data_IF_511860081980
#
_entry.id   IF_511860081980
#
_cell.length_a   1.000
_cell.length_b   1.000
_cell.length_c   1.000
_cell.angle_alpha   90.00
_cell.angle_beta   90.00
_cell.angle_gamma   90.00
#
_symmetry.space_group_name_H-M   'P 1'
#
loop_
_entity.id
_entity.type
_entity.pdbx_description
1 polymer ?
#
# COMPACT_ATOMS: atom_id res chain seq x y z
N UNK A 1 -18.20 -2.85 8.95
CA UNK A 1 -17.28 -2.81 7.89
C UNK A 1 -16.43 -1.55 8.54
N UNK A 2 -16.68 -0.75 9.37
CA UNK A 2 -16.05 0.31 10.62
C UNK A 2 -15.22 -0.69 11.60
N UNK A 3 -15.86 -0.95 12.30
CA UNK A 3 -15.00 -1.88 13.54
C UNK A 3 -14.29 -2.75 13.09
N UNK A 4 -14.21 -3.49 11.53
CA UNK A 4 -13.73 -4.60 11.23
C UNK A 4 -12.27 -4.08 10.34
N UNK A 5 -12.01 -2.71 10.02
CA UNK A 5 -11.24 -1.92 9.70
C UNK A 5 -10.24 -1.77 11.12
N UNK A 6 -10.49 -1.25 12.11
CA UNK A 6 -10.13 -0.68 13.33
C UNK A 6 -9.46 -1.93 13.71
N UNK A 7 -10.22 -3.25 13.35
CA UNK A 7 -9.44 -4.42 14.45
C UNK A 7 -8.18 -5.03 13.21
N UNK A 8 -8.45 -4.77 12.22
CA UNK A 8 -7.05 -5.32 11.20
C UNK A 8 -6.14 -4.40 11.78
N UNK A 9 -6.29 -2.84 11.34
CA UNK A 9 -5.38 -1.88 12.20
C UNK A 9 -4.32 -2.37 13.45
N UNK A 10 -5.55 -2.92 14.40
CA UNK A 10 -4.94 -3.50 15.60
C UNK A 10 -4.41 -4.49 15.03
N UNK A 11 -4.71 -5.79 14.72
CA UNK A 11 -3.88 -6.75 14.19
C UNK A 11 -2.54 -6.37 13.38
N UNK A 12 -2.59 -5.74 12.71
CA UNK A 12 -1.03 -5.33 11.62
C UNK A 12 0.08 -4.68 12.68
N UNK A 13 -0.81 -3.44 13.26
CA UNK A 13 0.33 -2.05 14.08
C UNK A 13 0.88 -2.95 15.17
N UNK A 14 1.99 -2.33 15.87
CA UNK A 14 3.16 -3.17 16.66
C UNK A 14 4.31 -3.15 16.17
N UNK A 15 5.36 -3.70 16.36
CA UNK A 15 6.81 -3.47 15.95
C UNK A 15 7.06 -4.75 15.30
N UNK A 16 6.91 -4.18 14.36
CA UNK A 16 7.39 -5.34 12.95
C UNK A 16 8.48 -4.74 11.95
N UNK A 17 9.45 -4.00 12.44
CA UNK A 17 10.78 -3.81 11.67
C UNK A 17 11.39 -5.05 10.67
N UNK A 18 11.67 -5.14 9.81
CA UNK A 18 12.68 -6.10 8.98
C UNK A 18 13.42 -7.09 9.92
N UNK A 19 14.33 -6.06 10.10
CA UNK A 19 15.77 -6.49 10.74
C UNK A 19 15.62 -7.35 12.71
N UNK A 20 15.09 -6.28 13.37
CA UNK A 20 15.18 -6.76 14.83
C UNK A 20 13.46 -7.17 14.99
N UNK A 21 12.69 -6.96 14.39
CA UNK A 21 11.28 -7.49 15.17
C UNK A 21 11.12 -8.83 13.63
N UNK A 22 11.88 -9.62 13.10
CA UNK A 22 11.52 -10.74 12.13
C UNK A 22 10.66 -10.93 12.15
N UNK A 23 10.36 -12.05 13.10
CA UNK A 23 9.12 -12.97 13.32
C UNK A 23 7.69 -11.84 13.51
N UNK A 24 7.65 -11.17 14.29
CA UNK A 24 6.33 -10.40 14.37
C UNK A 24 6.00 -9.84 12.99
N UNK A 25 6.96 -9.76 11.95
CA UNK A 25 6.59 -9.18 10.38
C UNK A 25 6.18 -10.37 9.76
N UNK A 26 6.78 -11.71 10.22
CA UNK A 26 6.67 -12.64 9.60
C UNK A 26 4.77 -13.15 9.99
N UNK A 27 4.43 -12.64 10.97
CA UNK A 27 3.46 -13.33 11.72
C UNK A 27 2.06 -12.25 11.21
N UNK A 28 2.48 -10.91 10.52
CA UNK A 28 1.70 -9.95 10.26
C UNK A 28 1.67 -10.45 8.15
N UNK A 29 2.38 -11.26 8.00
CA UNK A 29 2.20 -11.60 6.31
C UNK A 29 1.36 -13.19 6.56
N UNK A 30 1.50 -14.04 7.60
CA UNK A 30 0.59 -14.82 7.51
C UNK A 30 -0.85 -14.27 8.19
N UNK A 31 -0.92 -13.48 8.59
CA UNK A 31 -2.43 -12.96 8.87
C UNK A 31 -2.84 -12.33 7.30
N UNK A 32 -1.91 -11.67 6.86
CA UNK A 32 -2.79 -11.09 5.87
C UNK A 32 -3.01 -12.19 4.35
N UNK A 33 -1.97 -13.17 4.87
CA UNK A 33 -2.59 -14.33 3.77
C UNK A 33 -3.65 -15.01 4.10
N UNK A 34 -4.03 -15.26 5.41
CA UNK A 34 -4.92 -15.81 5.97
C UNK A 34 -6.46 -15.17 5.57
N UNK A 35 -6.49 -13.60 5.69
CA UNK A 35 -7.32 -12.82 5.25
C UNK A 35 -7.51 -12.39 3.83
N UNK A 36 -7.27 -13.06 2.85
CA UNK A 36 -6.86 -13.20 1.60
C UNK A 36 -7.48 -13.87 1.02
N UNK A 37 -7.11 -15.26 1.57
CA UNK A 37 -7.46 -16.64 1.79
C UNK A 37 -8.78 -16.93 1.72
N UNK A 38 -9.38 -16.29 2.79
CA UNK A 38 -10.58 -16.19 3.49
C UNK A 38 -11.40 -15.59 2.77
N UNK A 39 -11.29 -14.14 1.73
CA UNK A 39 -11.66 -13.60 1.30
C UNK A 39 -11.96 -14.63 -0.36
N UNK A 40 -11.83 -15.82 -0.32
CA UNK A 40 -11.29 -16.93 -2.01
C UNK A 40 -10.43 -16.51 -2.44
N UNK A 41 -9.75 -15.70 -2.37
CA UNK A 41 -8.47 -15.29 -3.18
C UNK A 41 -7.15 -16.73 -3.71
N UNK A 42 -6.83 -16.72 -4.09
CA UNK A 42 -5.41 -17.51 -4.65
C UNK A 42 -4.36 -16.67 -4.00
N UNK A 43 -3.73 -17.08 -3.05
CA UNK A 43 -2.64 -16.34 -2.41
C UNK A 43 -1.50 -16.98 -2.58
N UNK A 44 -0.11 -15.77 -3.06
CA UNK A 44 0.95 -16.69 -3.56
C UNK A 44 2.06 -15.78 -2.69
N UNK A 45 2.96 -16.23 -2.09
CA UNK A 45 4.23 -15.96 -1.31
C UNK A 45 5.19 -15.40 -2.45
N UNK A 46 5.50 -14.28 -3.02
CA UNK A 46 6.85 -14.02 -3.62
C UNK A 46 8.16 -13.21 -2.89
N UNK A 47 8.55 -14.63 -2.81
CA UNK A 47 10.50 -14.58 -1.76
C UNK A 47 10.95 -14.05 -2.61
N UNK A 48 11.49 -13.32 -1.30
CA UNK A 48 12.84 -12.53 -1.84
C UNK A 48 13.93 -12.74 -0.53
N UNK A 49 15.36 -12.77 -0.63
CA UNK A 49 16.20 -12.96 -0.17
C UNK A 49 17.12 -11.71 0.16
N UNK A 50 16.46 -11.12 1.56
CA UNK A 50 17.59 -9.81 2.16
C UNK A 50 18.50 -10.23 3.09
N UNK A 51 19.75 -10.15 3.37
CA UNK A 51 20.97 -10.15 4.45
C UNK A 51 20.45 -11.64 4.66
N UNK A 52 20.38 -12.36 3.47
CA UNK A 52 20.38 -14.07 4.40
C UNK A 52 19.32 -14.72 4.55
N UNK A 53 18.02 -13.74 4.97
CA UNK A 53 16.79 -14.23 5.24
C UNK A 53 16.06 -14.31 4.03
N UNK A 54 14.69 -14.68 4.49
CA UNK A 54 13.74 -14.56 3.40
C UNK A 54 12.72 -13.83 3.99
N UNK A 55 12.01 -13.02 3.06
CA UNK A 55 11.15 -12.10 3.30
C UNK A 55 9.89 -12.16 2.14
N UNK A 56 8.70 -12.04 2.28
CA UNK A 56 7.11 -12.14 1.21
C UNK A 56 6.42 -11.03 1.19
N UNK A 57 6.49 -10.66 0.20
CA UNK A 57 5.18 -10.25 -0.56
C UNK A 57 4.19 -10.90 -0.62
N UNK A 58 2.88 -11.12 0.00
CA UNK A 58 1.77 -11.70 -0.37
C UNK A 58 0.98 -10.99 -1.34
N UNK A 59 0.55 -11.61 -2.45
CA UNK A 59 -0.11 -11.60 -3.66
C UNK A 59 -1.10 -12.57 -3.71
N UNK A 60 -2.50 -11.96 -3.86
CA UNK A 60 -3.82 -12.58 -4.00
C UNK A 60 -4.47 -11.85 -5.39
N UNK A 61 -4.26 -13.03 -6.00
CA UNK A 61 -5.51 -12.78 -7.17
C UNK A 61 -6.48 -13.77 -7.38
N UNK A 62 -7.22 -14.25 -8.20
CA UNK A 62 -8.17 -14.50 -8.58
C UNK A 62 -8.26 -16.45 -8.71
N UNK A 63 -6.87 -16.56 -9.51
CA UNK A 63 -6.58 -17.99 -9.92
C UNK A 63 -5.41 -17.86 -10.13
N UNK A 64 -4.13 -16.76 -9.71
CA UNK A 64 -3.03 -17.62 -10.02
C UNK A 64 -2.07 -16.02 -10.64
N UNK A 65 -0.96 -16.15 -10.89
CA UNK A 65 -0.47 -15.19 -10.95
C UNK A 65 -0.20 -15.23 -13.02
N UNK A 66 -0.39 -16.70 -13.49
CA UNK A 66 -0.01 -16.71 -14.94
C UNK A 66 -1.11 -16.68 -15.74
N UNK A 67 -2.61 -16.50 -14.76
CA UNK A 67 -3.72 -16.40 -15.52
C UNK A 67 -3.79 -14.86 -16.50
N UNK A 68 -3.31 -14.25 -16.15
CA UNK A 68 -3.69 -12.89 -16.24
C UNK A 68 -2.22 -12.39 -16.51
N UNK A 69 -2.11 -10.99 -18.09
CA UNK A 69 -1.32 -9.90 -18.26
C UNK A 69 -1.57 -8.84 -18.18
N UNK A 70 -2.89 -8.51 -17.44
CA UNK A 70 -2.90 -7.23 -17.89
C UNK A 70 -4.20 -6.95 -16.16
N UNK A 71 -3.12 -6.49 -15.97
CA UNK A 71 -3.72 -6.15 -14.16
C UNK A 71 -4.05 -4.52 -13.67
N UNK A 72 -4.93 -4.48 -12.45
CA UNK A 72 -5.35 -3.29 -11.66
C UNK A 72 -4.78 -3.44 -10.54
N UNK A 73 -3.68 -3.14 -9.86
CA UNK A 73 -3.21 -3.84 -8.56
C UNK A 73 -3.73 -2.36 -7.72
N UNK A 74 -4.26 -2.97 -6.25
CA UNK A 74 -4.19 -2.22 -5.49
C UNK A 74 -3.40 -2.98 -4.43
N UNK A 75 -2.10 -1.86 -3.73
CA UNK A 75 -1.00 -2.49 -2.90
C UNK A 75 -0.82 -1.62 -1.35
N UNK A 76 -0.42 -2.01 -0.48
CA UNK A 76 0.18 -1.55 0.99
C UNK A 76 0.91 -2.42 1.46
N UNK A 77 2.43 -1.39 1.89
CA UNK A 77 3.14 -2.18 2.94
C UNK A 77 3.15 -2.56 4.23
N UNK A 78 3.73 -3.66 4.87
CA UNK A 78 2.88 -4.15 6.21
C UNK A 78 3.90 -4.04 6.67
N UNK A 79 5.19 -3.83 6.24
CA UNK A 79 6.49 -3.59 7.51
C UNK A 79 5.98 -1.80 7.76
N UNK A 80 7.14 -1.76 8.80
CA UNK A 80 7.03 -0.46 9.69
C UNK A 80 8.74 -0.01 9.85
N UNK A 81 9.20 1.10 9.94
CA UNK A 81 10.45 1.63 10.40
C UNK A 81 10.59 1.40 12.21
N UNK A 82 11.75 0.64 12.69
CA UNK A 82 12.26 0.14 14.05
C UNK A 82 11.71 1.33 14.84
N UNK A 83 10.82 0.97 16.00
CA UNK A 83 10.60 1.67 17.02
C UNK A 83 9.14 2.00 17.26
N UNK A 84 8.34 1.73 15.87
CA UNK A 84 7.07 2.97 15.03
C UNK A 84 6.00 1.71 15.59
N UNK A 85 4.96 1.88 15.90
CA UNK A 85 3.70 1.01 16.25
C UNK A 85 3.19 0.98 14.92
N UNK A 86 3.50 1.83 13.75
CA UNK A 86 3.58 1.67 12.43
C UNK A 86 1.75 2.19 12.36
N UNK A 87 0.81 2.24 13.11
CA UNK A 87 -0.86 2.33 12.90
C UNK A 87 -1.27 2.82 10.97
N UNK A 88 -1.05 4.30 11.46
CA UNK A 88 -1.07 4.71 10.20
C UNK A 88 -0.34 4.26 8.80
N UNK A 89 1.36 4.34 9.17
CA UNK A 89 2.11 4.05 8.25
C UNK A 89 3.03 2.37 8.88
N UNK A 90 2.03 1.44 7.96
CA UNK A 90 0.97 1.28 7.06
C UNK A 90 -0.19 0.41 7.53
N UNK A 91 -0.13 0.07 8.75
CA UNK A 91 -1.11 -0.72 9.20
C UNK A 91 -2.88 -0.50 8.35
N UNK A 92 -3.10 1.20 8.08
CA UNK A 92 -3.80 1.87 7.34
C UNK A 92 -4.77 1.46 6.39
N UNK A 93 -3.31 1.42 6.09
CA UNK A 93 -3.15 1.06 3.89
C UNK A 93 -3.39 -0.51 4.14
N UNK A 94 -3.50 -1.24 4.67
CA UNK A 94 -3.12 -3.18 4.91
C UNK A 94 -4.52 -3.02 5.18
N UNK A 95 -5.36 -2.48 6.15
CA UNK A 95 -6.71 -2.88 6.51
C UNK A 95 -7.25 -2.33 5.54
N UNK A 96 -7.22 -0.89 4.60
CA UNK A 96 -8.18 -0.40 3.83
C UNK A 96 -8.17 -1.54 2.74
N UNK A 97 -7.40 -2.45 2.15
CA UNK A 97 -6.44 -3.16 0.79
C UNK A 97 -7.12 -4.23 1.23
N UNK A 98 -7.14 -5.32 2.39
CA UNK A 98 -8.08 -6.31 2.75
C UNK A 98 -9.64 -6.39 2.55
N UNK A 99 -9.99 -5.08 3.71
CA UNK A 99 -11.27 -4.83 3.37
C UNK A 99 -11.99 -4.39 1.60
N UNK A 100 -11.16 -3.79 0.78
CA UNK A 100 -11.11 -4.01 -0.73
C UNK A 100 -11.69 -5.09 -1.36
N UNK A 101 -10.22 -5.75 -1.03
CA UNK A 101 -10.41 -7.38 -1.15
C UNK A 101 -11.29 -8.10 -0.76
N UNK A 102 -11.65 -8.06 0.11
CA UNK A 102 -13.17 -8.64 0.30
C UNK A 102 -14.50 -8.08 -0.22
N UNK A 103 -14.38 -6.93 0.12
CA UNK A 103 -15.96 -6.79 -0.83
C UNK A 103 -15.97 -6.55 -2.54
N UNK A 104 -14.75 -6.52 -3.13
CA UNK A 104 -14.70 -7.07 -4.43
C UNK A 104 -14.32 -8.50 -5.13
N UNK A 105 -14.13 -9.26 -3.63
CA UNK A 105 -13.63 -10.83 -4.18
C UNK A 105 -13.22 -10.73 -5.56
N UNK A 106 -12.84 -12.45 -5.31
CA UNK A 106 -11.90 -12.59 -6.95
C UNK A 106 -12.06 -12.23 -8.29
N UNK A 107 -11.79 -11.31 -8.63
CA UNK A 107 -11.80 -10.43 -10.19
C UNK A 107 -10.97 -10.69 -10.39
N UNK A 108 -11.58 -11.06 -11.91
CA UNK A 108 -10.87 -11.08 -13.32
C UNK A 108 -9.92 -9.66 -13.33
N UNK A 109 -8.81 -9.32 -13.23
CA UNK A 109 -7.88 -8.34 -14.17
C UNK A 109 -7.67 -7.91 -12.52
N UNK A 110 -8.15 -7.97 -11.27
CA UNK A 110 -8.07 -7.53 -9.70
C UNK A 110 -6.78 -8.54 -9.44
N UNK A 111 -5.59 -7.54 -8.45
CA UNK A 111 -4.24 -8.29 -7.78
C UNK A 111 -4.29 -7.34 -6.80
N UNK A 112 -4.27 -8.12 -5.83
CA UNK A 112 -3.66 -7.14 -4.45
C UNK A 112 -2.13 -7.67 -4.03
N UNK A 113 -1.45 -6.45 -3.76
CA UNK A 113 0.15 -7.07 -2.89
C UNK A 113 -0.23 -6.25 -1.84
N UNK A 114 0.43 -7.41 -0.90
CA UNK A 114 0.94 -6.72 0.51
C UNK A 114 2.69 -6.77 0.13
N UNK A 115 2.99 -5.59 0.35
CA UNK A 115 5.00 -5.75 -0.15
C UNK A 115 5.31 -5.57 1.21
N UNK A 116 6.61 -6.04 1.45
CA UNK A 116 7.46 -6.16 2.59
C UNK A 116 8.64 -5.24 2.43
N UNK A 117 9.52 -4.86 3.57
CA UNK A 117 10.22 -3.94 3.74
C UNK A 117 10.73 -2.92 2.81
N UNK A 118 9.79 -2.04 2.97
CA UNK A 118 8.97 -0.50 2.39
C UNK A 118 10.30 0.10 2.87
N UNK A 119 10.17 0.11 4.13
CA UNK A 119 10.87 1.48 4.91
C UNK A 119 12.26 1.03 5.15
N UNK A 120 13.35 1.81 5.46
CA UNK A 120 14.83 2.11 5.54
C UNK A 120 14.84 0.64 6.79
N UNK A 121 16.12 -0.31 6.26
CA UNK A 121 16.34 -1.30 7.36
C UNK A 121 17.54 -0.74 8.05
N UNK A 122 17.31 -0.91 9.40
CA UNK A 122 18.51 -0.95 10.57
C UNK A 122 20.07 -1.37 8.86
N UNK A 123 21.35 -0.37 9.67
CA UNK A 123 22.09 -1.07 8.63
C UNK A 123 22.82 -0.19 7.13
N UNK A 124 20.94 -0.17 6.71
CA UNK A 124 21.10 -0.18 5.37
C UNK A 124 20.55 0.97 4.75
N UNK A 125 20.71 1.53 3.63
CA UNK A 125 20.62 2.47 2.91
C UNK A 125 19.45 2.32 1.79
N UNK A 126 19.06 0.72 1.80
CA UNK A 126 17.76 0.17 0.96
C UNK A 126 17.11 0.33 1.42
N UNK A 127 16.10 0.49 0.69
CA UNK A 127 14.08 1.00 0.95
C UNK A 127 13.61 0.21 0.00
N UNK A 128 12.31 0.27 0.02
CA UNK A 128 11.38 -0.19 -1.43
C UNK A 128 11.83 -1.92 -1.95
N UNK A 129 12.55 -2.70 -0.78
CA UNK A 129 13.31 -3.61 -1.13
C UNK A 129 12.02 -4.67 -1.83
N UNK A 130 11.14 -4.93 -1.15
CA UNK A 130 9.76 -6.01 -1.67
C UNK A 130 9.19 -5.56 -3.16
N UNK A 131 9.06 -4.01 -2.90
CA UNK A 131 8.08 -3.47 -4.36
C UNK A 131 9.21 -3.53 -5.18
N UNK A 132 10.42 -3.51 -5.58
CA UNK A 132 11.63 -3.11 -5.99
C UNK A 132 11.96 -4.94 -7.18
N UNK A 133 11.65 -5.77 -5.89
CA UNK A 133 11.74 -7.89 -6.15
C UNK A 133 10.15 -7.61 -6.82
N UNK A 134 9.67 -7.09 -6.37
CA UNK A 134 8.21 -7.49 -7.12
C UNK A 134 8.07 -6.85 -8.67
N UNK A 135 8.18 -6.01 -8.70
CA UNK A 135 8.41 -5.19 -9.92
C UNK A 135 9.42 -5.66 -11.22
N UNK A 136 10.34 -6.31 -10.55
CA UNK A 136 11.29 -7.03 -11.55
C UNK A 136 11.05 -7.82 -12.20
N UNK A 137 10.32 -9.00 -10.85
CA UNK A 137 10.20 -10.21 -11.93
C UNK A 137 8.92 -10.21 -12.27
N UNK A 138 7.66 -9.30 -11.81
CA UNK A 138 6.89 -9.33 -12.75
C UNK A 138 6.85 -8.71 -14.56
N UNK A 139 7.85 -7.63 -14.94
CA UNK A 139 8.72 -7.17 -15.98
C UNK A 139 9.04 -8.54 -16.92
N UNK A 140 10.14 -9.15 -15.83
CA UNK A 140 10.71 -10.46 -16.56
C UNK A 140 9.36 -11.47 -16.98
N UNK A 141 8.54 -11.70 -16.71
CA UNK A 141 7.69 -12.55 -16.72
C UNK A 141 6.34 -11.96 -17.68
N UNK A 142 6.98 -10.41 -18.38
CA UNK A 142 6.08 -10.06 -19.24
C UNK A 142 4.55 -9.72 -18.64
N UNK A 143 4.43 -9.59 -17.36
CA UNK A 143 3.25 -8.68 -16.68
C UNK A 143 2.87 -7.19 -17.09
N UNK A 144 1.59 -6.70 -17.78
CA UNK A 144 1.63 -5.48 -17.65
C UNK A 144 0.32 -4.81 -16.77
N UNK A 145 0.15 -3.46 -16.58
CA UNK A 145 -0.87 -3.00 -15.49
C UNK A 145 -1.56 -1.99 -16.38
N UNK A 146 -2.70 -1.88 -16.25
CA UNK A 146 -3.62 -0.93 -16.57
C UNK A 146 -3.16 0.31 -15.29
N UNK A 147 -3.53 -0.31 -14.02
CA UNK A 147 -3.70 0.45 -13.01
C UNK A 147 -2.91 0.00 -11.77
N UNK A 148 -2.15 0.98 -11.09
CA UNK A 148 -1.28 0.46 -9.70
C UNK A 148 -2.00 1.56 -8.55
N UNK A 149 -2.54 1.46 -7.78
CA UNK A 149 -3.26 2.10 -6.85
C UNK A 149 -2.70 1.78 -5.44
N UNK A 150 -1.59 2.31 -4.97
CA UNK A 150 -0.78 2.61 -3.89
C UNK A 150 -1.05 2.53 -2.14
N UNK A 151 -1.85 2.04 -1.35
CA UNK A 151 -2.23 2.72 -0.20
C UNK A 151 -1.22 3.35 0.67
N UNK A 152 -1.08 4.14 1.24
CA UNK A 152 0.21 4.96 1.95
C UNK A 152 -0.58 5.53 3.14
N UNK A 153 -0.57 5.81 4.26
CA UNK A 153 -0.84 6.36 5.33
C UNK A 153 -2.70 6.94 5.38
N UNK A 154 -3.49 6.28 5.53
CA UNK A 154 -4.95 6.38 4.92
C UNK A 154 -5.93 6.72 6.83
N UNK A 155 -5.03 6.11 7.58
CA UNK A 155 -6.42 6.44 9.03
C UNK A 155 -6.44 7.30 9.81
N UNK A 156 -5.03 8.20 9.77
CA UNK A 156 -4.95 9.48 10.24
C UNK A 156 -6.04 10.60 10.01
N UNK A 157 -6.35 11.53 10.69
CA UNK A 157 -7.34 12.80 10.35
C UNK A 157 -7.09 13.77 11.57
N UNK A 158 -7.22 15.20 11.18
CA UNK A 158 -7.31 15.38 11.84
C UNK A 158 -7.78 17.07 11.72
N UNK A 159 -8.62 17.94 12.32
CA UNK A 159 -9.51 19.21 11.98
C UNK A 159 -8.87 20.49 12.41
N UNK A 160 -7.75 20.18 13.01
CA UNK A 160 -6.99 21.33 13.76
C UNK A 160 -6.33 22.11 12.69
N UNK A 161 -6.35 23.87 12.95
CA UNK A 161 -5.69 24.60 11.74
C UNK A 161 -4.22 23.79 11.89
N UNK A 162 -3.36 23.92 10.55
CA UNK A 162 -2.05 23.54 10.43
C UNK A 162 -1.25 22.61 11.20
N UNK A 163 -2.65 21.14 10.79
CA UNK A 163 -2.36 20.01 11.42
C UNK A 163 -1.60 19.16 10.59
N UNK A 164 -1.21 19.38 9.41
CA UNK A 164 -0.29 19.04 8.26
C UNK A 164 0.58 20.20 7.88
N UNK A 165 2.00 19.55 7.61
CA UNK A 165 3.15 20.12 7.41
C UNK A 165 3.13 19.65 5.52
N UNK A 166 3.34 20.39 4.82
CA UNK A 166 3.45 20.88 3.42
C UNK A 166 4.91 20.89 3.08
N UNK A 167 5.71 19.74 2.27
CA UNK A 167 6.79 20.42 1.68
C UNK A 167 6.68 21.26 0.95
N UNK A 168 8.12 21.46 0.77
CA UNK A 168 8.37 23.05 -0.06
C UNK A 168 7.59 22.50 -1.62
N UNK A 169 7.02 23.35 -2.15
CA UNK A 169 6.49 23.21 -3.45
C UNK A 169 4.93 22.36 -3.65
N UNK A 170 4.96 21.54 -2.63
CA UNK A 170 3.46 20.92 -2.64
C UNK A 170 2.74 21.95 -1.83
N UNK A 171 1.12 21.71 -2.58
CA UNK A 171 0.02 22.30 -2.91
C UNK A 171 -1.29 21.48 -2.32
N UNK A 172 -1.25 21.67 -1.16
CA UNK A 172 -2.64 20.91 -0.81
C UNK A 172 -3.27 21.62 0.71
N UNK A 173 -4.44 21.25 1.22
CA UNK A 173 -4.97 21.85 2.37
C UNK A 173 -3.88 21.64 3.51
N UNK A 174 -3.68 22.78 4.58
CA UNK A 174 -3.18 22.61 5.70
C UNK A 174 -3.42 22.19 6.92
N UNK A 175 -5.00 21.54 6.61
CA UNK A 175 -5.96 20.83 7.78
C UNK A 175 -6.19 18.83 7.05
N UNK A 176 -5.84 18.28 7.84
CA UNK A 176 -5.11 16.82 7.27
C UNK A 176 -6.82 16.19 7.12
N UNK A 177 -7.80 16.62 6.63
CA UNK A 177 -9.05 16.34 6.64
C UNK A 177 -9.08 15.55 4.99
N UNK A 178 -8.64 15.18 4.40
CA UNK A 178 -8.49 14.40 3.08
C UNK A 178 -7.47 13.41 2.39
N UNK A 179 -8.46 12.96 1.79
CA UNK A 179 -7.25 11.79 0.72
C UNK A 179 -6.43 12.91 -0.32
N UNK A 180 -5.27 12.26 0.13
CA UNK A 180 -4.25 13.02 -1.20
C UNK A 180 -4.26 11.45 -2.61
N UNK A 181 -4.00 12.45 -3.82
CA UNK A 181 -3.99 11.26 -4.52
C UNK A 181 -3.10 11.48 -5.37
N UNK A 182 -1.77 10.92 -5.60
CA UNK A 182 -0.33 10.99 -6.03
C UNK A 182 0.05 10.64 -7.15
N UNK A 183 0.08 11.00 -7.95
CA UNK A 183 1.08 10.05 -9.37
C UNK A 183 1.59 11.37 -10.27
N UNK A 184 2.45 10.62 -11.13
CA UNK A 184 3.18 11.51 -12.59
C UNK A 184 2.39 11.46 -13.69
N UNK A 185 2.46 12.14 -14.88
CA UNK A 185 1.80 12.87 -15.64
C UNK A 185 1.37 10.97 -16.22
N UNK A 186 1.69 9.72 -16.33
CA UNK A 186 1.30 8.80 -16.78
C UNK A 186 0.04 8.45 -15.83
N UNK A 187 0.02 8.83 -14.77
CA UNK A 187 -1.17 8.69 -13.99
C UNK A 187 -2.41 9.58 -13.71
N UNK A 188 -2.38 10.21 -14.42
CA UNK A 188 -2.86 11.73 -14.75
C UNK A 188 -4.67 10.96 -14.95
N UNK A 189 -4.99 9.88 -15.98
CA UNK A 189 -6.10 9.43 -16.21
C UNK A 189 -6.83 8.64 -14.84
N UNK A 190 -5.91 7.93 -14.45
CA UNK A 190 -5.95 7.05 -13.03
C UNK A 190 -6.36 8.48 -11.53
N UNK A 191 -5.99 9.52 -12.00
CA UNK A 191 -5.82 10.40 -10.55
C UNK A 191 -7.24 10.89 -10.57
N UNK A 192 -7.78 11.19 -12.14
CA UNK A 192 -9.04 11.28 -12.45
C UNK A 192 -10.12 10.53 -12.06
N UNK A 193 -9.72 9.25 -12.82
CA UNK A 193 -10.92 8.21 -12.77
C UNK A 193 -11.14 8.12 -11.07
N UNK A 194 -10.35 8.07 -9.93
CA UNK A 194 -10.04 8.15 -8.70
C UNK A 194 -10.70 9.41 -8.19
N UNK A 195 -10.60 10.80 -8.50
CA UNK A 195 -11.55 11.79 -7.94
C UNK A 195 -12.83 11.92 -8.70
N UNK A 196 -13.61 11.12 -9.61
CA UNK A 196 -14.35 11.25 -10.26
C UNK A 196 -15.08 10.42 -9.46
N UNK A 197 -15.01 9.13 -9.28
CA UNK A 197 -15.55 7.78 -8.32
C UNK A 197 -15.64 8.29 -7.22
N UNK A 198 -14.30 9.37 -6.46
CA UNK A 198 -14.94 9.51 -5.08
C UNK A 198 -16.13 10.61 -5.06
N UNK A 199 -16.18 11.58 -5.95
CA UNK A 199 -17.05 12.36 -6.63
C UNK A 199 -18.60 11.67 -5.85
N UNK A 200 -18.31 11.19 -7.10
CA UNK A 200 -19.84 10.56 -7.16
C UNK A 200 -20.41 8.94 -6.18
N UNK A 201 -19.90 8.81 -5.15
CA UNK A 201 -19.63 7.39 -4.42
C UNK A 201 -19.65 8.04 -2.70
N UNK A 202 -19.13 8.87 -2.90
CA UNK A 202 -18.27 9.59 -1.19
C UNK A 202 -18.08 11.01 -1.73
N UNK A 203 -19.01 11.74 -1.59
CA UNK A 203 -18.94 13.33 -2.38
C UNK A 203 -18.55 13.84 -0.65
N UNK A 204 -18.79 13.47 0.41
CA UNK A 204 -17.90 14.25 1.25
C UNK A 204 -16.98 13.66 1.45
N UNK A 205 -15.87 12.99 0.92
CA UNK A 205 -14.47 12.88 0.72
C UNK A 205 -14.07 14.19 0.37
N UNK A 206 -13.18 15.00 0.71
CA UNK A 206 -12.13 15.46 0.53
C UNK A 206 -10.86 14.78 -0.38
N UNK A 207 -11.00 14.81 -1.41
CA UNK A 207 -10.13 14.33 -2.98
C UNK A 207 -9.06 15.29 -3.35
N UNK A 208 -7.77 15.11 -2.58
CA UNK A 208 -6.48 16.33 -3.43
C UNK A 208 -5.63 15.65 -4.16
N UNK A 209 -5.79 15.87 -5.31
CA UNK A 209 -5.35 15.14 -6.48
C UNK A 209 -3.47 16.39 -6.35
N UNK A 210 -2.40 15.45 -6.29
CA UNK A 210 -1.06 16.26 -6.54
C UNK A 210 0.10 15.36 -7.88
N UNK A 211 -0.24 16.36 -9.01
CA UNK A 211 0.70 15.66 -9.91
C UNK A 211 2.15 15.77 -10.02
N UNK A 212 3.29 14.65 -9.24
CA UNK A 212 4.25 15.14 -9.02
C UNK A 212 5.72 15.11 -10.32
N UNK A 213 6.26 15.87 -9.83
CA UNK A 213 7.13 16.73 -11.42
C UNK A 213 8.26 15.39 -11.43
N UNK A 214 8.93 15.05 -12.11
CA UNK A 214 10.31 14.61 -12.49
C UNK A 214 9.72 13.32 -11.96
N UNK A 215 8.43 12.37 -11.47
CA UNK A 215 8.05 11.37 -11.01
C UNK A 215 8.11 11.00 -9.65
N UNK A 216 8.42 12.50 -8.93
CA UNK A 216 8.32 12.52 -7.65
C UNK A 216 9.85 12.62 -7.00
N UNK A 217 11.43 12.61 -8.14
CA UNK A 217 12.24 12.39 -7.20
C UNK A 217 13.38 14.01 -6.78
N UNK A 218 12.09 14.80 -7.23
CA UNK A 218 12.26 16.15 -6.36
C UNK A 218 11.47 16.71 -5.17
N UNK A 219 10.61 15.67 -4.80
CA UNK A 219 9.82 16.06 -3.65
C UNK A 219 10.20 14.99 -2.71
N UNK A 220 10.65 15.62 -1.43
CA UNK A 220 11.02 14.72 -0.35
C UNK A 220 10.23 13.92 0.23
N UNK A 221 10.87 12.69 1.27
CA UNK A 221 10.15 11.49 1.81
C UNK A 221 9.20 12.87 2.74
N UNK A 222 7.76 12.39 2.82
CA UNK A 222 6.84 13.10 3.98
C UNK A 222 6.65 11.93 4.12
N UNK A 223 6.24 11.77 5.72
CA UNK A 223 5.22 11.65 6.85
C UNK A 223 4.36 12.34 7.61
#
# INVERSE_FOLDING_TARGET
MRERILDTVRRIEGLRDGYYHYDALCERALYIEREFASAGFVVQRDELIFRERPYHNIVATPSGLDDQREWVLVGAHYDAVAESPGADDNASGVAVMLEVARRVGPRKGMKFVAFTLEEPQPHSLHFLIGSRHFVDRMKSAGHAYRAVLVLESVGYVSHDPESQLLPPFVKAPHVGDFIGVVGDKKAERIMAAFKEAAGLHVPELKVVTYRTPARGFLVPETR
#
